data_IF_524549627232
#
_entry.id   IF_524549627232
#
_cell.length_a   1.000
_cell.length_b   1.000
_cell.length_c   1.000
_cell.angle_alpha   90.00
_cell.angle_beta   90.00
_cell.angle_gamma   90.00
#
_symmetry.space_group_name_H-M   'P 1'
#
loop_
_entity.id
_entity.type
_entity.pdbx_description
1 polymer ?
#
# COMPACT_ATOMS: atom_id res chain seq x y z
N UNK A 1 1.34 47.39 -7.72
CA UNK A 1 1.43 48.64 -7.02
C UNK A 1 2.70 49.54 -6.65
N UNK A 2 3.32 50.51 -6.58
CA UNK A 2 4.61 50.71 -6.37
C UNK A 2 4.52 51.86 -4.89
N UNK A 3 5.62 51.37 -4.40
CA UNK A 3 5.82 52.65 -3.40
C UNK A 3 6.16 53.62 -3.35
N UNK A 4 5.40 55.11 -3.01
CA UNK A 4 5.99 56.39 -3.19
C UNK A 4 7.53 56.78 -2.33
N UNK A 5 8.33 57.51 -3.52
CA UNK A 5 9.42 58.00 -2.77
C UNK A 5 9.74 58.68 -1.09
N UNK A 6 8.41 58.84 -0.35
CA UNK A 6 8.24 59.46 0.39
C UNK A 6 7.37 59.10 1.72
N UNK A 7 6.87 57.95 1.02
CA UNK A 7 6.02 56.98 1.96
C UNK A 7 6.70 55.99 2.83
N UNK A 8 5.93 56.21 4.57
CA UNK A 8 6.31 54.99 5.22
C UNK A 8 6.17 53.45 4.53
N UNK A 9 6.10 52.20 4.95
CA UNK A 9 5.99 51.05 4.59
C UNK A 9 4.60 50.81 5.01
N UNK A 10 3.90 51.27 6.03
CA UNK A 10 2.57 51.41 6.73
C UNK A 10 1.80 51.86 6.06
N UNK A 11 1.95 53.01 5.60
CA UNK A 11 1.45 54.54 4.45
C UNK A 11 1.16 53.75 3.22
N UNK A 12 2.17 52.74 2.75
CA UNK A 12 1.69 52.46 1.47
C UNK A 12 1.16 51.30 1.50
N UNK A 13 1.03 50.19 2.65
CA UNK A 13 0.66 49.02 2.75
C UNK A 13 -0.93 49.65 3.03
N UNK A 14 -1.60 50.33 4.01
CA UNK A 14 -2.85 51.32 3.87
C UNK A 14 -2.96 51.40 2.75
N UNK A 15 -2.51 52.29 1.77
CA UNK A 15 -2.69 52.57 0.65
C UNK A 15 -3.48 51.31 -0.39
N UNK A 16 -2.38 50.14 0.11
CA UNK A 16 -2.91 49.22 -0.84
C UNK A 16 -4.22 48.50 -0.36
N UNK A 17 -4.23 48.57 0.99
CA UNK A 17 -5.45 47.99 1.35
C UNK A 17 -6.89 48.98 1.34
N UNK A 18 -6.76 50.07 1.13
CA UNK A 18 -8.01 50.75 0.29
C UNK A 18 -8.01 50.66 -1.15
N UNK A 19 -7.18 50.27 -1.96
CA UNK A 19 -7.42 49.69 -3.37
C UNK A 19 -7.79 48.44 -3.40
N UNK A 20 -7.72 47.76 -2.65
CA UNK A 20 -8.17 46.87 -2.07
C UNK A 20 -9.77 46.50 -2.38
N UNK A 21 -9.92 47.33 -1.02
CA UNK A 21 -11.22 47.38 -0.80
C UNK A 21 -12.35 48.20 -1.89
N UNK A 22 -12.02 48.92 -2.75
CA UNK A 22 -12.45 49.50 -3.69
C UNK A 22 -12.41 49.23 -5.06
N UNK A 23 -11.91 47.85 -4.76
CA UNK A 23 -11.97 47.19 -6.40
C UNK A 23 -10.65 47.47 -7.52
N UNK A 24 -9.83 48.34 -6.60
CA UNK A 24 -9.02 49.08 -7.95
C UNK A 24 -7.62 48.01 -7.94
N UNK A 25 -7.71 46.80 -7.62
CA UNK A 25 -6.21 46.22 -7.16
C UNK A 25 -7.08 44.65 -6.38
N UNK A 26 -6.12 43.52 -7.34
CA UNK A 26 -6.96 42.10 -6.92
C UNK A 26 -6.23 41.90 -5.32
N UNK A 27 -6.74 40.62 -4.58
CA UNK A 27 -6.31 40.37 -3.45
C UNK A 27 -4.97 39.84 -3.68
N UNK A 28 -4.60 39.40 -4.91
CA UNK A 28 -3.51 39.03 -5.04
C UNK A 28 -2.06 39.73 -5.30
N UNK A 29 -2.41 40.86 -5.79
CA UNK A 29 -1.52 42.33 -5.81
C UNK A 29 -1.65 42.71 -4.70
N UNK A 30 -2.57 43.11 -3.92
CA UNK A 30 -2.48 43.22 -2.45
C UNK A 30 -1.74 42.31 -1.24
N UNK A 31 -1.69 40.62 -2.21
CA UNK A 31 -0.59 40.01 -1.14
C UNK A 31 0.55 40.49 -1.31
N UNK A 32 0.85 40.43 -2.74
CA UNK A 32 2.51 41.31 -3.15
C UNK A 32 3.08 42.17 -2.18
N UNK A 33 1.71 43.41 -1.93
CA UNK A 33 2.50 44.65 -0.97
C UNK A 33 2.86 43.94 0.62
N UNK A 34 1.29 43.74 1.21
CA UNK A 34 1.60 43.74 2.15
C UNK A 34 2.37 41.87 2.65
N UNK A 35 2.74 40.95 1.95
CA UNK A 35 2.99 39.81 2.51
C UNK A 35 4.52 39.31 1.83
N UNK A 36 4.50 40.46 0.47
CA UNK A 36 5.87 39.98 0.04
C UNK A 36 5.59 38.80 -1.02
N UNK A 37 4.51 38.12 -1.31
CA UNK A 37 4.66 36.98 -2.33
C UNK A 37 2.59 36.51 -2.43
N UNK A 38 2.45 36.69 -3.28
CA UNK A 38 0.80 36.77 -3.76
C UNK A 38 0.28 35.35 -4.57
N UNK A 39 1.23 34.64 -4.97
CA UNK A 39 1.21 33.51 -5.89
C UNK A 39 0.98 32.30 -4.85
N UNK A 40 1.41 32.18 -3.77
CA UNK A 40 1.39 31.14 -2.39
C UNK A 40 0.24 31.15 -1.80
N UNK A 41 -1.01 31.70 -1.73
CA UNK A 41 -1.80 31.73 -0.70
C UNK A 41 -3.59 31.54 -1.26
N UNK A 42 -4.06 30.40 -1.14
CA UNK A 42 -5.80 30.60 -1.58
C UNK A 42 -6.38 32.26 -1.19
N UNK A 43 -7.40 32.50 -2.55
CA UNK A 43 -8.26 33.62 -2.10
C UNK A 43 -8.80 33.75 -0.79
N UNK A 44 -9.25 32.50 -0.43
CA UNK A 44 -9.99 32.34 0.91
C UNK A 44 -9.06 32.92 2.25
N UNK A 45 -7.83 32.49 1.93
CA UNK A 45 -7.01 33.04 3.21
C UNK A 45 -6.19 34.09 3.06
N UNK A 46 -6.29 34.91 1.65
CA UNK A 46 -5.80 35.89 1.56
C UNK A 46 -6.92 36.87 1.88
N UNK A 47 -8.02 36.71 1.96
CA UNK A 47 -9.10 37.21 2.24
C UNK A 47 -9.38 37.89 3.94
N UNK A 48 -9.00 36.29 4.47
CA UNK A 48 -9.80 36.76 5.79
C UNK A 48 -8.07 37.08 6.63
N UNK A 49 -6.64 37.14 5.82
CA UNK A 49 -5.46 38.04 6.40
C UNK A 49 -6.31 39.62 6.08
N UNK A 50 -6.80 39.62 4.94
CA UNK A 50 -6.84 41.30 4.48
C UNK A 50 -7.69 42.03 5.56
N UNK A 51 -8.87 41.24 6.43
CA UNK A 51 -9.67 41.46 6.81
C UNK A 51 -8.78 41.97 8.97
N UNK A 52 -7.84 41.19 9.01
CA UNK A 52 -7.16 41.25 10.10
C UNK A 52 -6.66 42.30 9.94
N UNK A 53 -6.22 42.49 8.79
CA UNK A 53 -4.74 43.65 8.60
C UNK A 53 -5.74 45.03 8.42
N UNK A 54 -7.14 44.81 8.13
CA UNK A 54 -7.87 46.14 8.03
C UNK A 54 -8.19 46.44 9.53
N UNK A 55 -8.39 45.48 10.44
CA UNK A 55 -8.21 45.72 12.13
C UNK A 55 -7.31 46.39 12.92
N UNK A 56 -6.37 45.24 12.26
CA UNK A 56 -4.79 46.02 12.93
C UNK A 56 -4.80 47.56 12.38
N UNK A 57 -5.09 47.84 11.23
CA UNK A 57 -4.87 49.43 10.50
C UNK A 57 -5.47 50.56 11.57
N UNK A 58 -6.66 50.02 11.70
CA UNK A 58 -7.94 50.65 12.54
C UNK A 58 -7.95 50.73 13.69
N UNK A 59 -7.16 50.00 14.85
CA UNK A 59 -6.66 49.93 16.08
C UNK A 59 -5.26 50.87 15.66
N UNK A 60 -4.48 50.90 14.98
CA UNK A 60 -3.04 51.88 15.03
C UNK A 60 -3.13 52.95 14.65
N UNK A 61 -3.97 53.21 14.07
CA UNK A 61 -4.90 54.51 13.63
C UNK A 61 -5.21 54.74 15.04
N UNK A 62 -5.96 54.52 15.67
CA UNK A 62 -5.85 55.15 17.10
C UNK A 62 -5.35 55.30 17.90
N UNK A 63 -4.43 54.47 18.16
CA UNK A 63 -2.98 54.38 18.99
C UNK A 63 -2.37 55.45 18.45
N UNK A 64 -2.19 55.19 17.78
CA UNK A 64 -1.26 56.61 17.37
C UNK A 64 -1.95 58.48 17.37
N UNK A 65 -3.42 58.54 17.11
CA UNK A 65 -3.68 59.70 17.78
C UNK A 65 -3.72 59.98 18.98
N UNK A 66 -3.79 59.23 19.82
CA UNK A 66 -3.98 59.44 21.17
C UNK A 66 -2.93 59.42 22.34
N UNK A 67 -2.18 58.77 22.15
CA UNK A 67 -0.51 58.81 22.74
C UNK A 67 -0.75 57.67 23.78
N UNK A 68 -1.01 56.24 23.33
CA UNK A 68 -1.67 55.34 24.15
C UNK A 68 -0.62 54.97 25.43
N UNK A 69 -1.35 54.33 26.67
CA UNK A 69 -1.30 54.05 27.81
C UNK A 69 -0.35 52.67 27.26
N UNK A 70 0.25 51.74 28.49
CA UNK A 70 0.89 50.67 28.13
C UNK A 70 -0.14 49.44 27.76
N UNK A 71 -1.26 49.43 28.26
CA UNK A 71 -2.33 48.35 28.10
C UNK A 71 -2.09 47.84 26.28
N UNK A 72 -2.39 49.02 26.06
CA UNK A 72 -3.09 48.87 24.39
C UNK A 72 -1.43 48.42 23.87
N UNK A 73 -0.49 48.48 23.77
CA UNK A 73 0.64 48.00 23.29
C UNK A 73 0.86 46.59 23.69
N UNK A 74 -0.04 46.35 24.79
CA UNK A 74 0.29 45.08 24.72
C UNK A 74 -0.88 43.77 24.14
N UNK A 75 -1.85 44.62 23.90
CA UNK A 75 -2.73 44.02 22.70
C UNK A 75 -2.49 44.14 21.05
N UNK A 76 -1.90 45.19 21.00
CA UNK A 76 -1.23 45.11 19.66
C UNK A 76 -0.41 43.52 19.04
N UNK A 77 0.80 43.40 20.58
CA UNK A 77 1.49 43.07 21.20
C UNK A 77 1.20 41.11 20.38
N UNK A 78 -0.41 41.46 21.17
CA UNK A 78 -0.90 39.73 21.04
C UNK A 78 -1.55 39.51 20.01
N UNK A 79 -2.08 40.67 19.22
CA UNK A 79 -2.97 40.60 17.76
C UNK A 79 -1.42 40.04 16.29
N UNK A 80 -0.66 40.68 16.83
CA UNK A 80 0.89 40.67 15.81
C UNK A 80 1.17 38.97 16.02
N UNK A 81 1.04 38.67 17.48
CA UNK A 81 1.17 37.07 17.49
C UNK A 81 0.78 35.73 17.13
N UNK A 82 -0.70 36.72 17.09
CA UNK A 82 -1.83 35.80 16.54
C UNK A 82 -1.75 35.84 14.72
N UNK A 83 -1.41 36.98 14.19
CA UNK A 83 -1.19 37.08 12.93
C UNK A 83 -0.07 35.99 12.45
N UNK A 84 1.26 35.85 13.20
CA UNK A 84 2.04 35.59 13.05
C UNK A 84 1.91 33.81 12.57
N UNK A 85 0.55 33.65 14.07
CA UNK A 85 0.64 31.92 14.24
C UNK A 85 -0.39 31.51 13.34
N UNK A 86 -1.71 32.63 13.11
CA UNK A 86 -2.23 32.44 11.66
C UNK A 86 -1.52 31.92 10.07
N UNK A 87 -0.25 33.54 10.37
CA UNK A 87 0.57 32.85 8.56
C UNK A 87 1.32 31.54 8.95
N UNK A 88 1.82 31.22 9.82
CA UNK A 88 2.49 29.34 9.76
C UNK A 88 1.77 28.81 9.84
N UNK A 89 -0.07 28.69 10.21
CA UNK A 89 -1.13 27.60 9.97
C UNK A 89 -1.34 27.77 8.74
N UNK A 90 -1.13 28.58 7.54
CA UNK A 90 -1.13 28.93 6.41
C UNK A 90 -0.21 28.14 5.74
N UNK A 91 1.34 28.46 5.88
CA UNK A 91 2.35 27.73 5.81
C UNK A 91 2.30 26.25 5.57
N UNK A 92 1.73 25.76 5.88
CA UNK A 92 1.68 24.27 6.40
C UNK A 92 0.67 23.84 5.72
N UNK A 93 -0.57 24.18 5.71
CA UNK A 93 -1.58 24.11 4.93
C UNK A 93 -1.47 24.09 3.26
N UNK A 94 -0.42 25.11 3.20
CA UNK A 94 -0.42 25.26 1.68
C UNK A 94 1.05 24.29 1.35
N UNK A 95 2.18 23.51 2.67
CA UNK A 95 2.86 22.91 2.30
C UNK A 95 2.23 21.23 1.94
N UNK A 96 1.72 21.01 3.08
CA UNK A 96 0.84 19.93 3.01
C UNK A 96 -0.02 19.45 1.87
N UNK A 97 -0.99 20.58 1.30
CA UNK A 97 -1.60 20.85 -0.16
C UNK A 97 -0.41 19.97 -1.25
N UNK A 98 0.32 21.25 -1.35
CA UNK A 98 1.59 20.88 -2.51
C UNK A 98 2.61 19.77 -2.56
N UNK A 99 2.30 18.91 -1.10
CA UNK A 99 2.74 17.68 -0.61
C UNK A 99 1.90 16.76 -1.65
N UNK A 100 0.91 16.59 -0.97
CA UNK A 100 0.40 16.49 -1.73
C UNK A 100 -0.43 16.24 -3.74
N UNK A 101 -0.23 17.06 -3.95
CA UNK A 101 -0.71 17.35 -5.29
C UNK A 101 0.80 16.72 -6.06
N UNK A 102 2.03 16.46 -5.12
CA UNK A 102 3.20 16.41 -5.33
C UNK A 102 3.36 14.56 -5.61
N UNK A 103 2.89 14.06 -4.87
CA UNK A 103 2.57 12.71 -4.75
C UNK A 103 1.44 12.07 -5.18
N UNK A 104 0.08 12.63 -6.41
CA UNK A 104 -0.37 12.36 -6.94
C UNK A 104 0.16 12.63 -8.43
N UNK A 105 1.13 13.48 -8.58
CA UNK A 105 1.53 13.35 -10.00
C UNK A 105 2.85 12.36 -10.29
N UNK A 106 3.90 12.19 -9.06
CA UNK A 106 4.22 10.86 -8.87
C UNK A 106 3.55 9.71 -9.01
N UNK A 107 2.39 9.60 -8.63
CA UNK A 107 1.85 8.25 -8.63
C UNK A 107 1.49 8.17 -10.20
N UNK A 108 0.98 8.97 -10.85
CA UNK A 108 0.18 9.01 -12.04
C UNK A 108 1.32 8.77 -13.09
N UNK A 109 2.60 9.56 -12.95
CA UNK A 109 4.23 9.00 -13.56
C UNK A 109 4.24 7.72 -13.32
N UNK A 110 4.32 6.61 -11.94
CA UNK A 110 4.42 5.95 -11.90
C UNK A 110 3.51 4.88 -12.62
N UNK A 111 1.70 4.75 -12.56
CA UNK A 111 1.52 4.25 -13.45
C UNK A 111 1.50 4.24 -14.39
N UNK A 112 1.58 5.72 -15.63
CA UNK A 112 2.37 5.48 -16.81
C UNK A 112 2.93 4.64 -17.39
N UNK A 113 4.39 5.04 -16.63
CA UNK A 113 5.75 3.90 -17.03
C UNK A 113 5.09 2.64 -17.14
N UNK A 114 4.17 1.95 -16.07
CA UNK A 114 4.14 0.77 -15.76
C UNK A 114 3.29 0.56 -16.90
N UNK A 115 2.28 0.80 -17.39
CA UNK A 115 1.68 0.82 -18.63
C UNK A 115 2.63 1.06 -20.02
N UNK A 116 3.20 2.25 -19.99
CA UNK A 116 4.09 1.95 -21.35
C UNK A 116 5.08 0.79 -21.12
N UNK A 117 5.42 0.70 -20.12
CA UNK A 117 6.19 -1.14 -20.08
C UNK A 117 5.30 -2.04 -20.57
N UNK A 118 4.70 -2.34 -20.11
CA UNK A 118 3.47 -3.37 -20.61
C UNK A 118 3.11 -2.94 -22.06
N UNK A 119 2.82 -2.10 -22.27
CA UNK A 119 2.64 -2.31 -23.54
C UNK A 119 3.36 -2.71 -24.87
N UNK A 120 5.07 -2.58 -24.37
CA UNK A 120 6.06 -2.49 -25.01
C UNK A 120 6.36 -4.11 -25.56
N UNK A 121 5.84 -4.88 -24.33
CA UNK A 121 5.92 -6.62 -24.33
C UNK A 121 5.11 -7.45 -25.06
N UNK A 122 5.01 -8.28 -25.43
CA UNK A 122 4.66 -8.88 -26.20
C UNK A 122 3.45 -9.72 -25.34
N UNK A 123 2.52 -9.47 -26.38
CA UNK A 123 1.33 -10.23 -25.45
C UNK A 123 1.35 -11.87 -25.52
N UNK A 124 0.93 -12.11 -24.31
CA UNK A 124 1.01 -13.83 -23.95
C UNK A 124 -0.05 -14.81 -25.04
N UNK A 125 0.35 -15.57 -25.38
CA UNK A 125 -0.57 -16.52 -26.43
C UNK A 125 -1.82 -16.18 -25.68
N UNK A 126 -3.26 -16.35 -26.93
CA UNK A 126 -4.69 -16.50 -25.97
C UNK A 126 -4.39 -17.97 -25.37
N UNK A 127 -4.95 -18.18 -24.45
CA UNK A 127 -5.30 -19.22 -23.72
C UNK A 127 -7.21 -19.66 -23.23
N UNK A 128 -7.71 -20.19 -24.19
CA UNK A 128 -8.95 -20.56 -24.14
C UNK A 128 -9.80 -21.12 -22.95
N UNK A 129 -11.12 -20.64 -22.87
CA UNK A 129 -11.44 -21.25 -21.67
C UNK A 129 -11.59 -22.67 -21.13
N UNK A 130 -12.15 -23.45 -20.08
CA UNK A 130 -12.15 -24.68 -20.34
C UNK A 130 -13.65 -24.96 -20.26
N UNK A 131 -13.96 -25.75 -21.35
CA UNK A 131 -15.74 -26.00 -21.55
C UNK A 131 -16.15 -26.61 -20.41
N UNK A 132 -15.21 -27.63 -19.58
CA UNK A 132 -15.49 -29.04 -18.80
C UNK A 132 -15.56 -28.37 -17.32
N UNK A 133 -15.79 -27.58 -16.89
CA UNK A 133 -16.20 -27.06 -15.70
C UNK A 133 -17.44 -26.71 -14.90
N UNK A 134 -18.62 -27.45 -15.84
CA UNK A 134 -20.35 -27.27 -15.00
C UNK A 134 -20.23 -28.45 -13.17
N UNK A 135 -18.90 -29.24 -13.34
CA UNK A 135 -19.16 -29.75 -11.65
C UNK A 135 -17.51 -29.72 -11.19
N UNK A 136 -16.89 -28.96 -9.93
CA UNK A 136 -15.64 -29.71 -9.19
C UNK A 136 -15.93 -30.55 -8.03
N UNK A 137 -15.91 -31.53 -7.26
CA UNK A 137 -16.19 -32.27 -6.40
C UNK A 137 -15.28 -31.50 -5.19
N UNK A 138 -14.22 -30.89 -5.25
CA UNK A 138 -13.36 -30.03 -4.58
C UNK A 138 -13.00 -28.40 -5.33
N UNK A 139 -12.55 -28.16 -4.46
CA UNK A 139 -11.50 -26.61 -4.98
C UNK A 139 -10.55 -26.51 -4.34
N UNK A 140 -9.52 -25.40 -4.83
CA UNK A 140 -8.08 -25.66 -4.76
C UNK A 140 -7.67 -23.81 -3.77
N UNK A 141 -7.26 -24.51 -2.95
CA UNK A 141 -6.62 -22.83 -2.43
C UNK A 141 -4.95 -22.55 -2.16
N UNK A 142 -4.28 -22.58 -3.30
CA UNK A 142 -3.01 -21.90 -3.12
C UNK A 142 -2.66 -20.37 -1.98
N UNK A 143 -2.02 -20.76 -0.80
CA UNK A 143 -1.67 -19.53 -0.47
C UNK A 143 0.03 -19.22 -0.59
N UNK A 144 0.13 -18.05 -0.93
CA UNK A 144 1.97 -17.56 -0.94
C UNK A 144 2.03 -16.24 -0.17
N UNK A 145 2.28 -16.48 0.91
CA UNK A 145 3.04 -14.80 1.82
C UNK A 145 4.36 -14.30 1.85
N UNK A 146 4.53 -13.35 2.12
CA UNK A 146 5.89 -12.59 2.11
C UNK A 146 6.87 -13.08 1.25
N UNK A 147 6.70 -12.47 0.02
CA UNK A 147 7.41 -12.54 -1.35
C UNK A 147 8.76 -12.05 -0.87
N UNK A 148 8.36 -10.56 -0.56
CA UNK A 148 9.81 -9.52 -0.48
C UNK A 148 10.68 -9.77 -1.56
N UNK A 149 9.88 -9.53 -3.00
CA UNK A 149 10.77 -9.19 -4.44
C UNK A 149 11.74 -8.13 -3.73
N UNK A 150 12.94 -8.30 -4.56
CA UNK A 150 13.71 -7.18 -4.31
C UNK A 150 14.97 -7.31 -2.92
N UNK A 151 14.35 -8.30 -1.93
CA UNK A 151 15.29 -8.58 -0.96
C UNK A 151 16.40 -9.18 -1.80
N UNK A 152 17.49 -8.70 -0.68
CA UNK A 152 18.55 -10.05 -1.03
C UNK A 152 19.71 -10.20 0.44
N UNK A 153 19.86 -11.52 0.79
CA UNK A 153 20.73 -11.36 2.16
C UNK A 153 21.04 -12.67 2.11
N UNK A 154 22.18 -13.15 3.21
CA UNK A 154 22.44 -14.42 3.41
C UNK A 154 22.34 -14.41 4.65
N UNK A 155 21.51 -15.42 5.18
CA UNK A 155 21.75 -16.24 6.91
C UNK A 155 22.31 -16.84 7.31
N UNK A 156 23.61 -16.81 8.08
CA UNK A 156 24.56 -18.35 8.96
C UNK A 156 24.00 -18.45 9.84
N UNK A 157 24.19 -19.55 10.59
CA UNK A 157 24.17 -20.64 11.41
C UNK A 157 25.20 -20.19 12.39
N UNK A 158 25.02 -20.86 13.80
CA UNK A 158 25.80 -20.91 15.15
C UNK A 158 27.33 -21.26 14.34
N UNK A 159 26.94 -22.35 13.68
CA UNK A 159 28.39 -23.39 13.11
C UNK A 159 28.98 -22.55 12.00
N UNK A 160 28.41 -21.36 11.31
CA UNK A 160 28.85 -20.68 9.99
C UNK A 160 28.25 -20.94 8.88
N UNK A 161 27.30 -22.34 8.76
CA UNK A 161 27.05 -22.68 7.25
C UNK A 161 25.57 -21.95 7.39
N UNK A 162 25.71 -21.92 5.66
CA UNK A 162 24.20 -21.13 5.38
C UNK A 162 23.19 -21.81 6.14
N UNK A 163 21.95 -20.94 6.33
CA UNK A 163 20.84 -21.68 6.74
C UNK A 163 19.30 -21.27 5.66
N UNK A 164 19.44 -19.94 4.79
CA UNK A 164 19.02 -18.75 4.04
C UNK A 164 19.57 -18.29 3.15
N UNK A 165 19.87 -18.37 1.75
CA UNK A 165 20.06 -16.92 0.84
C UNK A 165 18.61 -16.76 0.61
N UNK A 166 18.87 -15.04 0.23
CA UNK A 166 17.33 -15.10 -1.05
C UNK A 166 18.18 -13.67 -2.14
N UNK A 167 17.52 -13.82 -3.07
CA UNK A 167 17.73 -13.27 -4.27
C UNK A 167 16.67 -13.71 -4.91
N UNK A 168 16.66 -12.55 -6.21
CA UNK A 168 16.13 -12.46 -7.52
C UNK A 168 15.82 -14.18 -8.03
N UNK A 169 16.62 -13.88 -8.27
CA UNK A 169 17.15 -15.76 -8.81
C UNK A 169 16.83 -17.01 -7.88
N UNK A 170 16.73 -16.85 -6.35
CA UNK A 170 16.62 -17.33 -5.78
C UNK A 170 15.02 -18.11 -5.81
N UNK A 171 14.55 -16.56 -5.92
CA UNK A 171 12.74 -16.42 -5.86
C UNK A 171 11.84 -16.98 -7.36
N UNK A 172 12.87 -16.89 -8.16
CA UNK A 172 13.05 -17.79 -9.48
C UNK A 172 12.28 -19.48 -9.43
N UNK A 173 13.75 -19.56 -8.88
CA UNK A 173 13.90 -21.25 -8.36
C UNK A 173 12.75 -21.59 -7.54
N UNK A 174 12.25 -20.85 -6.96
CA UNK A 174 11.68 -21.34 -5.89
C UNK A 174 10.10 -21.47 -6.40
N UNK A 175 9.79 -21.07 -6.81
CA UNK A 175 8.22 -20.13 -8.23
C UNK A 175 8.28 -22.06 -9.01
N UNK A 176 9.60 -22.07 -9.98
CA UNK A 176 9.79 -23.10 -10.83
C UNK A 176 9.56 -24.12 -9.83
N UNK A 177 10.14 -24.60 -8.61
CA UNK A 177 10.16 -25.48 -8.18
C UNK A 177 8.42 -25.57 -7.55
N UNK A 178 7.85 -24.84 -7.32
CA UNK A 178 6.26 -25.05 -6.86
C UNK A 178 5.47 -25.34 -8.20
N UNK A 179 6.03 -24.61 -9.19
CA UNK A 179 5.29 -25.14 -10.54
C UNK A 179 5.44 -26.65 -10.94
N UNK A 180 6.76 -26.98 -10.93
CA UNK A 180 7.08 -28.36 -11.26
C UNK A 180 6.01 -29.55 -10.21
N UNK A 181 6.07 -28.85 -8.89
CA UNK A 181 5.37 -29.34 -7.62
C UNK A 181 4.37 -29.51 -7.70
N UNK A 182 3.48 -28.82 -8.54
CA UNK A 182 2.27 -28.40 -8.66
C UNK A 182 1.59 -29.58 -9.46
N UNK A 183 2.24 -29.72 -11.00
CA UNK A 183 1.98 -30.40 -11.93
C UNK A 183 2.15 -31.72 -11.43
N UNK A 184 2.97 -32.27 -10.36
CA UNK A 184 2.83 -33.20 -10.26
C UNK A 184 1.83 -33.69 -8.77
N UNK A 185 1.50 -32.87 -8.50
CA UNK A 185 0.69 -33.04 -7.20
C UNK A 185 -0.35 -32.82 -6.85
N UNK A 186 -0.87 -31.65 -7.80
CA UNK A 186 -2.54 -30.96 -7.81
C UNK A 186 -3.16 -32.22 -8.18
N UNK A 187 -4.31 -32.15 -7.32
CA UNK A 187 -5.50 -32.82 -7.43
C UNK A 187 -6.17 -32.29 -9.01
N UNK A 188 -6.21 -33.00 -10.09
CA UNK A 188 -6.78 -32.41 -11.35
C UNK A 188 -8.15 -32.96 -10.97
N UNK A 189 -8.76 -33.42 -10.58
CA UNK A 189 -10.93 -33.37 -10.11
C UNK A 189 -10.83 -32.02 -9.60
N UNK A 190 -10.07 -31.15 -8.79
CA UNK A 190 -10.21 -29.88 -8.43
C UNK A 190 -9.89 -28.56 -9.31
N UNK A 191 -11.26 -28.10 -10.72
CA UNK A 191 -11.01 -27.63 -11.52
C UNK A 191 -11.19 -26.03 -10.95
N UNK A 192 -10.95 -25.44 -10.09
CA UNK A 192 -11.33 -24.36 -9.61
C UNK A 192 -10.02 -23.82 -8.99
N UNK A 193 -8.82 -23.27 -9.12
CA UNK A 193 -8.03 -22.87 -8.05
C UNK A 193 -8.05 -21.23 -7.54
N UNK A 194 -8.00 -20.65 -5.89
CA UNK A 194 -7.96 -19.97 -5.84
C UNK A 194 -6.57 -19.86 -5.55
N UNK A 195 -5.97 -18.02 -5.94
CA UNK A 195 -4.67 -18.12 -5.59
C UNK A 195 -4.71 -17.15 -4.75
N UNK A 196 -4.12 -16.72 -3.43
CA UNK A 196 -4.15 -15.64 -1.67
C UNK A 196 -2.73 -15.45 -1.92
N UNK A 197 -2.58 -14.34 -2.73
CA UNK A 197 -1.21 -14.00 -2.55
C UNK A 197 -1.51 -12.74 -0.99
N UNK A 198 -0.56 -13.35 -0.23
CA UNK A 198 -1.38 -12.92 1.33
C UNK A 198 -0.52 -11.31 2.01
N UNK A 199 0.00 -10.69 0.82
CA UNK A 199 0.86 -9.40 1.20
C UNK A 199 2.28 -9.43 1.20
N UNK A 200 2.97 -8.22 1.43
CA UNK A 200 4.66 -8.29 1.25
C UNK A 200 5.01 -9.06 -0.10
N UNK A 201 4.74 -8.41 -1.04
CA UNK A 201 4.99 -9.05 -2.47
C UNK A 201 6.28 -8.29 -2.84
N UNK A 202 6.65 -6.96 -2.27
CA UNK A 202 8.18 -6.46 -3.08
C UNK A 202 8.24 -5.90 -1.56
N UNK A 203 9.84 -5.81 -0.95
CA UNK A 203 10.59 -5.17 -0.58
C UNK A 203 11.12 -4.29 -0.59
N UNK A 204 9.48 -3.30 0.20
CA UNK A 204 9.30 -1.71 0.33
C UNK A 204 10.73 -0.87 1.05
N UNK A 205 10.16 0.34 0.81
CA UNK A 205 10.84 0.95 1.40
C UNK A 205 10.68 1.54 2.96
N UNK A 206 10.05 0.42 3.94
CA UNK A 206 9.52 0.44 5.10
C UNK A 206 10.12 0.89 6.09
N UNK A 207 12.20 1.05 6.20
CA UNK A 207 12.79 1.15 6.89
C UNK A 207 13.92 1.44 6.23
N UNK A 208 14.93 1.70 6.94
CA UNK A 208 16.29 2.08 6.76
C UNK A 208 17.05 0.82 6.23
N UNK A 209 16.83 -0.23 7.52
CA UNK A 209 17.07 -2.08 6.95
C UNK A 209 16.81 -2.65 6.00
N UNK A 210 15.58 -2.01 5.47
CA UNK A 210 14.96 -2.14 4.17
C UNK A 210 15.58 -2.03 2.83
N UNK A 211 15.94 -0.24 2.86
CA UNK A 211 17.16 -0.06 2.01
C UNK A 211 18.56 -0.55 1.61
N UNK A 212 18.85 -1.79 3.10
CA UNK A 212 20.41 -1.90 3.24
C UNK A 212 19.73 -3.50 2.39
N UNK A 213 18.84 -4.02 1.99
CA UNK A 213 18.29 -5.09 1.40
C UNK A 213 18.13 -5.16 -0.19
N UNK A 214 17.81 -4.02 -0.72
CA UNK A 214 17.56 -3.42 -1.52
C UNK A 214 19.13 -3.31 -2.59
N UNK A 215 19.44 -4.08 -3.46
CA UNK A 215 19.97 -3.98 -5.18
C UNK A 215 19.69 -2.98 -6.17
N UNK A 216 18.10 -3.02 -6.45
CA UNK A 216 17.48 -2.01 -7.62
C UNK A 216 16.83 -1.43 -7.04
N UNK A 217 15.77 -0.47 -7.79
CA UNK A 217 15.00 0.32 -7.44
C UNK A 217 14.06 -0.27 -7.44
N UNK A 218 12.89 0.62 -6.32
CA UNK A 218 11.83 -0.75 -5.84
C UNK A 218 10.58 -0.37 -6.97
N UNK A 219 10.89 0.68 -7.69
CA UNK A 219 9.99 0.42 -9.06
C UNK A 219 10.51 -0.54 -10.17
N UNK A 220 11.83 -0.68 -10.30
CA UNK A 220 12.41 -1.91 -11.05
C UNK A 220 11.77 -3.13 -10.83
N UNK A 221 12.35 -3.39 -9.64
CA UNK A 221 11.35 -4.75 -8.62
C UNK A 221 10.68 -4.31 -9.01
N UNK A 222 9.34 -4.22 -8.83
CA UNK A 222 7.84 -3.95 -8.96
C UNK A 222 7.50 -4.01 -10.56
N UNK A 223 7.87 -3.73 -11.14
CA UNK A 223 7.99 -4.00 -13.04
C UNK A 223 8.65 -5.69 -13.17
N UNK A 224 9.78 -6.19 -12.58
CA UNK A 224 10.31 -7.16 -12.73
C UNK A 224 9.42 -8.51 -12.23
N UNK A 225 8.88 -8.15 -11.22
CA UNK A 225 8.58 -9.43 -10.18
C UNK A 225 6.99 -9.00 -11.15
N UNK A 226 6.49 -8.26 -11.26
CA UNK A 226 4.60 -8.36 -11.95
C UNK A 226 4.88 -9.37 -13.37
N UNK A 227 5.95 -8.88 -14.44
CA UNK A 227 6.07 -9.43 -15.25
C UNK A 227 6.76 -11.59 -14.99
N UNK A 228 7.49 -11.67 -14.16
CA UNK A 228 7.95 -12.67 -13.96
C UNK A 228 6.71 -13.52 -13.03
N UNK A 229 6.03 -13.24 -12.62
CA UNK A 229 4.38 -13.36 -11.93
C UNK A 229 3.76 -13.54 -12.47
N UNK A 230 3.22 -12.77 -13.59
CA UNK A 230 2.58 -12.70 -14.70
C UNK A 230 2.67 -14.28 -15.61
N UNK A 231 3.75 -13.99 -16.39
CA UNK A 231 4.29 -15.54 -16.69
C UNK A 231 4.16 -16.78 -16.45
N UNK A 232 4.41 -16.94 -14.56
CA UNK A 232 4.33 -18.08 -13.85
C UNK A 232 2.86 -17.92 -13.47
N UNK A 233 1.98 -17.07 -13.64
CA UNK A 233 0.57 -17.71 -13.53
C UNK A 233 -0.48 -18.53 -15.40
N UNK A 234 0.38 -17.54 -16.16
CA UNK A 234 -0.01 -18.22 -17.18
C UNK A 234 0.49 -19.70 -17.98
N UNK A 235 1.51 -19.43 -16.98
CA UNK A 235 1.64 -21.15 -17.07
C UNK A 235 1.34 -22.34 -16.36
N UNK A 236 1.00 -21.47 -15.41
CA UNK A 236 0.60 -22.59 -14.20
C UNK A 236 -0.80 -22.45 -14.53
N UNK A 237 -1.62 -21.83 -15.59
CA UNK A 237 -3.00 -21.84 -16.15
C UNK A 237 -3.04 -23.03 -17.23
N UNK A 238 -1.72 -23.09 -18.01
CA UNK A 238 -1.54 -24.02 -19.04
C UNK A 238 -1.17 -25.52 -18.43
N UNK A 239 -0.43 -25.69 -17.19
CA UNK A 239 -0.11 -26.55 -17.20
C UNK A 239 -1.25 -27.35 -16.06
N UNK A 240 -1.77 -26.95 -15.32
CA UNK A 240 -3.28 -27.43 -14.58
C UNK A 240 -3.98 -27.45 -15.63
N UNK A 241 -4.65 -26.59 -16.26
CA UNK A 241 -5.74 -26.79 -16.71
C UNK A 241 -7.10 -26.59 -16.40
N UNK A 242 -6.93 -25.65 -15.42
CA UNK A 242 -8.22 -25.03 -14.13
C UNK A 242 -7.98 -23.58 -14.32
N UNK A 243 -9.06 -23.29 -13.80
CA UNK A 243 -9.90 -22.04 -13.93
C UNK A 243 -9.46 -21.44 -12.64
N UNK A 244 -8.63 -20.31 -12.68
CA UNK A 244 -7.58 -19.59 -11.64
C UNK A 244 -8.36 -18.39 -11.00
N UNK A 245 -8.53 -18.05 -9.86
CA UNK A 245 -8.77 -16.90 -8.98
C UNK A 245 -7.86 -16.63 -8.31
N UNK A 246 -7.54 -14.85 -8.66
CA UNK A 246 -6.38 -14.79 -8.19
C UNK A 246 -6.44 -13.29 -7.11
N UNK A 247 -6.19 -13.43 -5.53
CA UNK A 247 -6.41 -12.71 -4.97
C UNK A 247 -5.23 -12.10 -4.16
N UNK A 248 -5.21 -10.65 -4.82
CA UNK A 248 -4.16 -9.96 -4.25
C UNK A 248 -4.46 -9.04 -2.77
N UNK A 249 -3.60 -9.12 -1.71
CA UNK A 249 -3.88 -8.90 -0.44
C UNK A 249 -2.54 -8.06 -0.26
N UNK A 250 -2.33 -6.85 0.20
CA UNK A 250 -1.15 -5.44 0.68
C UNK A 250 -0.95 -5.97 1.77
N UNK A 251 0.54 -6.00 1.64
CA UNK A 251 1.53 -5.77 3.42
C UNK A 251 1.81 -4.74 3.86
N UNK A 252 2.54 -4.93 4.78
CA UNK A 252 2.93 -3.60 5.26
C UNK A 252 4.38 -3.11 4.26
N UNK A 253 5.42 -4.13 3.98
CA UNK A 253 6.69 -3.33 3.02
C UNK A 253 5.80 -3.02 1.40
N UNK A 254 4.64 -3.36 1.35
CA UNK A 254 3.76 -3.25 -0.16
C UNK A 254 3.70 -1.39 0.18
N UNK A 255 3.36 -0.81 1.72
CA UNK A 255 2.98 0.56 1.63
C UNK A 255 4.20 1.27 1.32
N UNK A 256 3.61 2.36 0.16
CA UNK A 256 4.64 3.78 -0.49
C UNK A 256 4.71 4.81 0.52
N UNK A 257 5.95 4.70 1.52
CA UNK A 257 6.18 5.22 1.79
C UNK A 257 7.23 6.24 1.65
N UNK A 258 7.03 7.71 1.92
CA UNK A 258 7.78 9.03 1.57
C UNK A 258 8.18 9.41 3.38
N UNK A 259 9.39 9.64 2.78
CA UNK A 259 10.36 10.18 4.60
C UNK A 259 10.21 9.83 5.66
N UNK A 260 9.76 8.35 6.32
CA UNK A 260 9.40 7.95 6.91
C UNK A 260 8.08 8.06 7.68
N UNK A 261 7.16 8.80 6.62
CA UNK A 261 5.61 8.72 7.63
C UNK A 261 4.64 7.68 6.57
N UNK A 262 4.09 7.55 7.58
CA UNK A 262 2.90 6.25 6.98
C UNK A 262 2.17 6.88 5.95
N UNK A 263 2.06 5.97 4.56
CA UNK A 263 1.09 5.92 4.06
C UNK A 263 -0.49 6.94 4.24
N UNK A 264 -0.72 7.86 3.87
CA UNK A 264 -1.80 8.56 3.56
C UNK A 264 -2.84 7.94 3.62
N UNK A 265 -3.26 6.97 2.66
CA UNK A 265 -3.98 5.78 2.16
C UNK A 265 -3.64 4.89 2.06
N UNK A 266 -4.17 3.50 2.82
CA UNK A 266 -4.00 2.34 2.98
C UNK A 266 -4.32 1.67 1.09
N UNK A 267 -4.76 2.48 0.33
CA UNK A 267 -4.58 2.33 -1.37
C UNK A 267 -3.71 2.36 -2.09
N UNK A 268 -2.55 3.74 -1.02
CA UNK A 268 -1.39 3.36 -2.06
C UNK A 268 -0.40 2.19 -1.29
N UNK A 269 -0.14 1.39 -2.39
CA UNK A 269 0.75 0.32 -2.11
C UNK A 269 1.53 -0.24 -3.28
N UNK A 270 2.31 -0.90 -3.48
CA UNK A 270 2.92 -1.78 -4.67
C UNK A 270 2.28 -2.50 -4.87
N UNK A 271 1.70 -3.09 -3.82
CA UNK A 271 0.88 -4.32 -4.21
C UNK A 271 -0.65 -4.16 -5.05
N UNK A 272 -1.16 -2.91 -5.22
CA UNK A 272 -2.16 -2.51 -6.25
C UNK A 272 -1.47 -2.36 -7.77
N UNK A 273 -0.03 -1.86 -7.79
CA UNK A 273 0.43 -1.84 -8.99
C UNK A 273 0.53 -3.39 -9.20
N UNK A 274 1.09 -4.32 -8.63
CA UNK A 274 1.50 -5.53 -9.05
C UNK A 274 0.44 -5.92 -9.84
N UNK A 275 -1.52 -6.16 -8.85
CA UNK A 275 -2.52 -6.79 -9.44
C UNK A 275 -2.90 -5.76 -10.57
N UNK A 276 -2.40 -5.02 -10.91
CA UNK A 276 -3.14 -4.06 -12.43
C UNK A 276 -2.05 -4.46 -12.97
N UNK A 277 -0.47 -4.64 -12.77
CA UNK A 277 -0.10 -5.05 -14.08
C UNK A 277 -0.08 -6.47 -14.37
N UNK A 278 -0.39 -7.68 -13.98
CA UNK A 278 -0.92 -8.60 -13.96
C UNK A 278 -2.02 -9.05 -14.50
N UNK A 279 -3.25 -8.22 -14.12
CA UNK A 279 -4.01 -8.04 -14.85
C UNK A 279 -4.39 -7.87 -16.15
N UNK A 280 -3.56 -6.44 -16.36
CA UNK A 280 -3.50 -6.27 -18.00
C UNK A 280 -2.42 -7.25 -18.88
N UNK A 281 -1.36 -7.89 -18.13
CA UNK A 281 -0.49 -8.70 -18.86
C UNK A 281 -1.59 -10.26 -19.73
N UNK A 282 -2.40 -10.75 -18.16
CA UNK A 282 -2.68 -11.66 -18.35
C UNK A 282 -4.53 -11.60 -19.19
N UNK A 283 -4.88 -10.37 -19.62
CA UNK A 283 -6.21 -9.86 -20.62
C UNK A 283 -6.42 -11.31 -21.42
N UNK A 284 -5.61 -11.80 -21.70
CA UNK A 284 -5.90 -12.74 -23.42
C UNK A 284 -5.71 -14.31 -22.62
N UNK A 285 -5.70 -14.46 -21.38
CA UNK A 285 -5.79 -15.54 -20.49
C UNK A 285 -7.18 -15.87 -20.13
N UNK A 286 -8.59 -16.33 -20.84
CA UNK A 286 -9.95 -16.46 -19.98
C UNK A 286 -9.77 -17.36 -18.57
N UNK A 287 -8.39 -18.16 -18.52
CA UNK A 287 -8.66 -18.85 -17.71
C UNK A 287 -8.13 -18.26 -15.98
N UNK A 288 -7.49 -17.60 -16.07
CA UNK A 288 -7.03 -16.36 -15.44
C UNK A 288 -7.93 -15.08 -15.04
N UNK A 289 -8.50 -14.89 -13.39
CA UNK A 289 -9.27 -13.95 -13.19
C UNK A 289 -8.52 -13.47 -12.25
N UNK A 290 -8.17 -12.21 -12.09
CA UNK A 290 -7.24 -11.37 -11.47
C UNK A 290 -8.36 -10.04 -10.51
N UNK A 291 -8.04 -10.33 -9.37
CA UNK A 291 -9.03 -9.19 -8.85
C UNK A 291 -8.13 -8.12 -8.57
N UNK A 292 -8.82 -7.01 -8.06
CA UNK A 292 -8.07 -6.09 -7.52
C UNK A 292 -7.41 -5.78 -5.86
N UNK A 293 -6.74 -5.37 -6.02
CA UNK A 293 -5.71 -5.34 -4.98
C UNK A 293 -6.67 -4.92 -3.60
N UNK A 294 -6.60 -5.48 -2.22
CA UNK A 294 -7.48 -5.27 -1.16
C UNK A 294 -6.35 -5.53 0.33
N UNK A 295 -7.06 -4.94 1.29
CA UNK A 295 -6.21 -5.33 2.51
C UNK A 295 -6.77 -6.25 2.91
N UNK A 296 -7.84 -6.98 2.80
CA UNK A 296 -8.38 -8.21 3.24
C UNK A 296 -9.49 -8.30 2.53
N UNK A 297 -9.80 -9.61 2.42
CA UNK A 297 -11.16 -9.95 1.96
C UNK A 297 -11.44 -11.35 2.09
N UNK A 298 -12.97 -11.60 1.85
CA UNK A 298 -13.45 -12.57 2.33
C UNK A 298 -13.76 -13.49 0.94
N UNK A 299 -13.12 -14.81 0.74
CA UNK A 299 -13.20 -15.35 -0.34
C UNK A 299 -14.38 -16.74 -0.51
N UNK A 300 -14.90 -17.40 -1.27
CA UNK A 300 -15.80 -18.32 -1.18
C UNK A 300 -14.97 -19.45 -1.87
N UNK A 301 -14.72 -20.46 -1.04
CA UNK A 301 -14.10 -21.52 -1.85
C UNK A 301 -15.08 -22.73 -1.39
N UNK A 302 -15.37 -23.70 -1.99
CA UNK A 302 -16.46 -24.48 -2.31
C UNK A 302 -17.80 -24.41 -1.55
N UNK A 303 -18.40 -23.26 -1.21
CA UNK A 303 -19.24 -22.82 0.00
C UNK A 303 -18.51 -21.82 0.66
N UNK A 304 -17.90 -22.12 1.30
CA UNK A 304 -17.10 -22.10 2.60
C UNK A 304 -16.42 -20.63 2.29
N UNK A 305 -16.89 -19.43 3.43
CA UNK A 305 -16.09 -18.37 3.35
C UNK A 305 -14.53 -18.41 4.19
N UNK A 306 -13.37 -17.91 3.66
CA UNK A 306 -12.59 -18.04 4.25
C UNK A 306 -11.86 -16.96 3.92
N UNK A 307 -11.92 -15.92 5.07
CA UNK A 307 -10.78 -14.65 5.28
C UNK A 307 -9.27 -14.75 4.87
N UNK A 308 -8.98 -14.27 4.06
CA UNK A 308 -7.54 -13.89 3.17
C UNK A 308 -7.09 -12.28 4.16
N UNK A 309 -6.06 -12.21 4.62
CA UNK A 309 -5.19 -10.88 5.47
C UNK A 309 -3.77 -11.14 5.08
N UNK A 310 -2.96 -9.94 5.17
CA UNK A 310 -1.66 -10.38 5.39
C UNK A 310 -1.32 -10.79 7.02
N UNK A 311 -2.03 -10.51 7.88
CA UNK A 311 -1.69 -10.38 9.31
C UNK A 311 -1.21 -9.23 10.05
N UNK A 312 -1.40 -9.64 11.18
CA UNK A 312 -1.24 -8.64 12.43
C UNK A 312 -0.17 -9.86 13.25
N UNK A 313 -0.02 -9.44 14.38
CA UNK A 313 0.60 -9.85 15.85
C UNK A 313 -0.35 -10.49 16.63
N UNK A 314 -1.61 -10.24 16.24
CA UNK A 314 -2.34 -10.83 17.00
C UNK A 314 -3.57 -11.47 15.93
N UNK A 315 -3.25 -12.29 15.25
CA UNK A 315 -4.65 -13.00 14.46
C UNK A 315 -6.20 -13.27 15.08
N UNK A 316 -6.02 -13.64 15.94
CA UNK A 316 -7.33 -13.78 16.86
C UNK A 316 -8.27 -12.48 16.77
N UNK A 317 -7.57 -11.50 17.42
CA UNK A 317 -8.16 -10.09 17.13
C UNK A 317 -8.72 -9.63 15.96
N UNK A 318 -7.92 -9.99 14.66
CA UNK A 318 -8.36 -9.75 13.81
C UNK A 318 -9.93 -10.53 13.08
N UNK A 319 -9.43 -11.78 13.06
CA UNK A 319 -10.36 -12.77 13.06
C UNK A 319 -11.74 -12.01 13.77
N UNK A 320 -11.58 -12.04 15.18
CA UNK A 320 -13.04 -11.63 16.01
C UNK A 320 -13.63 -9.87 14.95
N UNK A 321 -12.54 -8.89 14.61
CA UNK A 321 -13.19 -8.11 13.91
C UNK A 321 -14.04 -8.36 12.94
N UNK A 322 -13.48 -9.04 11.67
CA UNK A 322 -14.06 -9.61 10.88
C UNK A 322 -15.72 -10.48 11.38
N UNK A 323 -15.59 -11.47 12.15
CA UNK A 323 -16.68 -12.33 12.40
C UNK A 323 -17.82 -11.49 13.16
N UNK A 324 -17.04 -10.80 14.67
CA UNK A 324 -17.97 -10.40 15.26
C UNK A 324 -18.58 -9.09 14.72
N UNK A 325 -17.37 -8.26 14.59
CA UNK A 325 -17.85 -6.59 14.74
C UNK A 325 -18.48 -6.37 12.88
N UNK A 326 -18.05 -7.17 12.01
CA UNK A 326 -18.41 -7.18 10.76
C UNK A 326 -19.71 -7.69 10.51
N UNK A 327 -20.19 -8.82 11.46
CA UNK A 327 -20.98 -10.08 11.27
C UNK A 327 -20.59 -10.80 10.09
N UNK A 328 -19.42 -11.39 9.88
CA UNK A 328 -19.39 -11.75 8.63
C UNK A 328 -18.74 -13.25 8.97
N UNK A 329 -19.88 -14.44 8.61
CA UNK A 329 -19.40 -15.97 9.02
C UNK A 329 -18.09 -16.58 8.26
N UNK A 330 -17.08 -16.71 9.03
CA UNK A 330 -15.56 -17.39 8.34
C UNK A 330 -15.59 -18.24 9.44
N UNK A 331 -14.71 -19.34 8.24
CA UNK A 331 -15.03 -20.78 8.84
C UNK A 331 -13.35 -20.78 8.55
N UNK A 332 -12.56 -20.35 7.87
CA UNK A 332 -11.33 -20.34 7.87
C UNK A 332 -10.55 -18.95 7.96
N UNK A 333 -9.30 -18.18 8.40
CA UNK A 333 -8.50 -17.51 8.40
C UNK A 333 -7.30 -18.04 7.56
N UNK A 334 -6.61 -17.14 6.88
CA UNK A 334 -5.50 -17.36 6.06
C UNK A 334 -4.36 -16.02 6.41
N UNK A 335 -3.20 -15.78 7.03
CA UNK A 335 -2.64 -14.90 6.78
C UNK A 335 -0.67 -15.16 7.10
N UNK A 336 0.05 -14.13 6.66
CA UNK A 336 1.28 -14.31 6.27
C UNK A 336 1.92 -13.38 8.03
N UNK A 337 2.67 -12.66 7.49
CA UNK A 337 3.58 -11.38 8.21
C UNK A 337 4.54 -12.09 9.27
N UNK A 338 4.51 -13.06 10.12
CA UNK A 338 5.15 -13.58 11.10
C UNK A 338 6.50 -14.66 10.09
N UNK A 339 6.60 -14.54 8.85
CA UNK A 339 6.87 -15.75 8.18
C UNK A 339 7.18 -17.19 9.42
N UNK A 340 6.65 -17.46 9.90
CA UNK A 340 6.08 -19.03 10.23
C UNK A 340 5.25 -19.42 10.07
N UNK A 341 5.20 -20.83 10.15
CA UNK A 341 3.94 -21.47 9.95
C UNK A 341 3.07 -21.95 11.49
N UNK A 342 1.69 -21.41 11.75
CA UNK A 342 1.03 -21.99 12.83
C UNK A 342 -0.69 -22.37 12.31
N UNK A 343 -1.08 -23.59 13.37
CA UNK A 343 -2.41 -23.63 12.64
C UNK A 343 -2.95 -23.17 14.44
N UNK A 344 -4.03 -22.86 14.52
CA UNK A 344 -4.88 -22.63 15.92
C UNK A 344 -6.35 -22.97 15.58
N UNK A 345 -7.06 -23.73 15.98
CA UNK A 345 -8.36 -24.04 15.98
C UNK A 345 -8.97 -22.81 16.60
N UNK A 346 -10.08 -22.20 16.69
CA UNK A 346 -11.57 -21.47 17.35
C UNK A 346 -11.81 -22.12 18.04
N UNK A 347 -12.53 -23.74 17.73
CA UNK A 347 -13.67 -24.85 17.80
C UNK A 347 -14.15 -25.26 16.45
N UNK A 348 -15.48 -25.62 16.90
CA UNK A 348 -16.44 -26.13 15.66
C UNK A 348 -17.61 -25.37 16.07
N UNK A 349 -18.05 -25.28 14.45
CA UNK A 349 -19.71 -24.69 14.54
C UNK A 349 -20.38 -25.26 13.52
N UNK A 350 -21.31 -26.20 13.95
CA UNK A 350 -21.90 -26.44 12.16
C UNK A 350 -21.66 -27.67 11.38
N UNK A 351 -20.85 -28.27 12.27
CA UNK A 351 -19.82 -29.52 11.69
C UNK A 351 -18.47 -29.24 11.24
N UNK A 352 -18.09 -28.31 11.42
CA UNK A 352 -16.87 -27.30 10.31
C UNK A 352 -16.02 -26.63 11.74
N UNK A 353 -14.84 -27.12 11.28
CA UNK A 353 -13.28 -26.63 12.26
C UNK A 353 -13.28 -25.24 12.03
N UNK A 354 -13.48 -24.12 12.72
CA UNK A 354 -13.07 -22.53 12.88
C UNK A 354 -11.30 -22.87 12.73
N UNK A 355 -10.85 -22.28 12.07
CA UNK A 355 -9.63 -22.22 12.12
C UNK A 355 -8.81 -21.11 11.88
N UNK A 356 -7.62 -20.61 12.59
CA UNK A 356 -7.06 -19.56 11.97
C UNK A 356 -5.36 -20.18 11.32
N UNK A 357 -4.94 -20.55 10.12
CA UNK A 357 -4.03 -20.59 9.80
C UNK A 357 -2.85 -19.77 9.30
N UNK A 358 -1.57 -19.41 9.64
CA UNK A 358 -0.62 -19.08 9.66
C UNK A 358 0.52 -19.16 8.35
N UNK A 359 0.43 -18.50 6.86
CA UNK A 359 1.29 -19.43 6.05
C UNK A 359 2.69 -18.69 5.89
N UNK A 360 3.53 -20.03 6.00
CA UNK A 360 5.00 -19.30 5.89
C UNK A 360 5.43 -18.43 5.04
N UNK A 361 6.67 -17.81 4.39
CA UNK A 361 7.29 -17.00 3.68
C UNK A 361 7.72 -17.64 2.63
N UNK A 362 7.54 -17.10 1.60
CA UNK A 362 8.23 -18.15 -0.10
C UNK A 362 9.78 -17.22 0.23
N UNK A 363 9.89 -15.87 0.81
CA UNK A 363 11.12 -15.67 1.10
C UNK A 363 12.24 -16.72 2.41
N UNK A 364 10.93 -17.42 3.14
CA UNK A 364 11.76 -17.91 4.66
C UNK A 364 12.74 -16.85 5.62
N UNK A 365 13.48 -17.74 6.39
CA UNK A 365 14.21 -17.32 7.50
C UNK A 365 14.92 -15.75 6.97
N UNK A 366 14.74 -15.04 7.34
CA UNK A 366 15.54 -13.44 7.23
C UNK A 366 16.42 -12.78 8.26
N UNK A 367 17.22 -11.92 8.17
CA UNK A 367 17.96 -11.77 9.69
C UNK A 367 17.05 -11.49 10.65
N UNK A 368 16.13 -10.37 9.95
CA UNK A 368 14.87 -10.42 10.85
C UNK A 368 14.30 -11.37 12.11
N UNK A 369 13.75 -12.19 11.30
CA UNK A 369 12.90 -13.32 11.79
C UNK A 369 13.90 -14.11 12.69
N UNK A 370 15.29 -14.28 12.00
CA UNK A 370 16.68 -15.25 12.89
C UNK A 370 16.65 -14.47 14.12
N UNK A 371 16.82 -13.15 14.05
CA UNK A 371 16.88 -12.39 15.17
C UNK A 371 15.54 -12.57 16.70
N UNK A 372 14.57 -12.23 16.37
CA UNK A 372 13.40 -12.41 17.07
C UNK A 372 13.26 -14.24 17.29
N UNK A 373 13.96 -15.22 16.76
CA UNK A 373 14.10 -16.82 17.03
C UNK A 373 12.55 -17.43 16.08
N UNK A 374 12.03 -16.71 14.81
CA UNK A 374 10.75 -17.36 14.84
C UNK A 374 10.85 -17.75 13.00
N UNK A 375 11.95 -17.55 12.13
CA UNK A 375 12.37 -17.62 10.92
C UNK A 375 12.18 -19.36 10.99
N UNK A 376 10.57 -19.31 9.54
CA UNK A 376 10.67 -20.82 9.14
C UNK A 376 11.44 -21.12 7.74
N UNK A 377 11.36 -22.57 7.37
CA UNK A 377 11.97 -22.70 5.98
C UNK A 377 10.95 -22.04 4.92
N UNK A 378 11.45 -21.58 3.89
CA UNK A 378 10.78 -20.95 2.97
C UNK A 378 9.15 -22.30 2.24
N UNK A 379 8.55 -21.49 2.54
CA UNK A 379 7.18 -22.64 2.19
C UNK A 379 5.85 -21.42 1.56
N UNK A 380 4.74 -22.50 1.00
CA UNK A 380 3.22 -21.81 0.44
C UNK A 380 2.43 -22.60 1.35
N UNK A 381 1.15 -22.59 0.85
CA UNK A 381 0.42 -23.23 1.36
C UNK A 381 -1.05 -23.84 0.32
N UNK A 382 -0.78 -24.98 0.16
CA UNK A 382 -2.07 -26.05 -0.60
C UNK A 382 -2.99 -26.23 0.43
N UNK A 383 -4.52 -25.95 0.14
CA UNK A 383 -5.16 -26.89 0.61
C UNK A 383 -6.66 -27.30 -0.43
N UNK A 384 -7.29 -28.24 0.10
CA UNK A 384 -8.88 -28.49 -0.54
C UNK A 384 -9.60 -27.67 0.20
N UNK A 385 -11.27 -27.98 -0.29
CA UNK A 385 -12.11 -27.76 -0.35
C UNK A 385 -13.62 -28.64 -0.81
N UNK A 386 -13.78 -29.19 -0.23
CA UNK A 386 -15.79 -29.26 -0.47
C UNK A 386 -16.50 -29.01 -0.03
N UNK A 387 -17.64 -29.29 -0.71
CA UNK A 387 -18.91 -28.07 0.03
C UNK A 387 -19.73 -28.24 1.34
N UNK A 388 -19.32 -29.96 1.53
CA UNK A 388 -20.44 -30.75 2.14
C UNK A 388 -19.14 -30.58 4.23
N UNK A 389 -17.62 -30.86 3.52
CA UNK A 389 -16.92 -30.90 4.69
C UNK A 389 -15.44 -29.92 5.07
N UNK A 390 -15.60 -28.57 4.57
CA UNK A 390 -15.13 -27.90 4.05
C UNK A 390 -13.48 -28.05 3.82
N UNK A 391 -12.75 -28.33 4.27
CA UNK A 391 -11.16 -28.23 4.20
C UNK A 391 -11.45 -29.88 4.43
N UNK A 392 -10.63 -30.67 3.30
CA UNK A 392 -10.30 -31.81 3.29
C UNK A 392 -9.15 -32.07 3.34
N UNK A 393 -8.04 -31.59 2.60
CA UNK A 393 -6.75 -31.92 3.10
C UNK A 393 -6.18 -30.16 3.11
N UNK A 394 -4.94 -30.25 3.48
CA UNK A 394 -4.00 -29.69 3.51
C UNK A 394 -2.82 -29.37 3.72
N UNK A 395 -1.71 -29.19 2.84
CA UNK A 395 -0.75 -28.98 3.07
C UNK A 395 1.01 -27.97 3.02
N UNK A 396 1.69 -27.61 4.10
CA UNK A 396 2.84 -26.65 3.66
C UNK A 396 3.75 -27.15 2.85
N UNK A 397 3.48 -26.74 1.35
CA UNK A 397 4.79 -27.01 0.62
C UNK A 397 6.45 -26.35 0.71
N UNK A 398 7.22 -26.84 1.08
CA UNK A 398 8.61 -26.56 1.16
C UNK A 398 9.26 -26.09 -0.02
N UNK A 399 9.27 -25.12 -0.23
CA UNK A 399 10.28 -24.45 -1.19
C UNK A 399 11.85 -24.69 -1.25
N UNK A 400 12.44 -25.70 -1.61
CA UNK A 400 13.54 -26.33 -1.72
C UNK A 400 13.96 -25.99 -3.29
N UNK A 401 15.32 -24.89 -3.61
CA UNK A 401 15.82 -24.96 -5.00
C UNK A 401 16.22 -26.40 -5.36
N UNK A 402 15.97 -27.06 -6.38
CA UNK A 402 16.83 -27.88 -6.84
C UNK A 402 18.14 -27.45 -6.95
N UNK A 403 19.56 -28.18 -6.14
CA UNK A 403 20.55 -28.12 -5.98
C UNK A 403 20.79 -28.30 -7.51
#
# INVERSE_FOLDING_TARGET
MQRNENETIIAYMERATQALSKGDISIKEWAEVVAGDGEVYSPETLRRCSNLFKMFLEQYHTLVKDGAPSEEKENLEQILEEIKKEKIKVQTANLEYNANLRHDARQDMLSEKVVDAINRLEPFEPVAENSDWLYSPEEGLLLISDIHAGAEFEVRGVDGYEINAYSFEILRARFEYLLNWLDKNYNRDAKFLTIGVLGDIVEGVLRLSSLAKLKEPVVDTVIKFSEFFADWLNRLSQVLGVTMSVEIISGNHDEIRMLQQKSYSTEENFAKLVAEYIKLRLRNNERVIVHDCATARVVRIAEHNVLLEHGTKNAINTYRYFSDVQGKWIEAMYCGHLHSTETKSLGAFDGVDVKIHRVGSVMGVDPYSDSIRKGSVPSCHLAYYSETEGETWSRDIKLKPLG
#
